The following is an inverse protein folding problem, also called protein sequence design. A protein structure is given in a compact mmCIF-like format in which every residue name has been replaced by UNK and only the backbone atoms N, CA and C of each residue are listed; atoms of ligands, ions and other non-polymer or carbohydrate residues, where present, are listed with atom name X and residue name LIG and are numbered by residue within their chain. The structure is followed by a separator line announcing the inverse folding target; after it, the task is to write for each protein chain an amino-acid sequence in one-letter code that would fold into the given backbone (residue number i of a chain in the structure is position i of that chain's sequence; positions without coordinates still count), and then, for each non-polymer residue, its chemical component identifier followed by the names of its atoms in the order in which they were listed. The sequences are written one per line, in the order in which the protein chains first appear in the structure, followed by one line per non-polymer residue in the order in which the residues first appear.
data_IF_001651300285
#
_entry.id   IF_001651300285
#
_cell.length_a   1.000
_cell.length_b   1.000
_cell.length_c   1.000
_cell.angle_alpha   90.00
_cell.angle_beta   90.00
_cell.angle_gamma   90.00
#
_symmetry.space_group_name_H-M   'P 1'
#
loop_
_entity.id
_entity.type
_entity.pdbx_description
1 polymer ?
#
# COMPACT_ATOMS: atom_id res chain seq x y z
N UNK A 1 10.25 -16.23 40.34
CA UNK A 1 10.25 -15.54 38.97
C UNK A 1 9.44 -14.56 39.14
N UNK A 2 10.21 -13.69 39.17
CA UNK A 2 9.78 -12.50 39.77
C UNK A 2 8.77 -11.96 38.01
N UNK A 3 7.58 -12.12 38.11
CA UNK A 3 6.74 -11.59 37.30
C UNK A 3 7.32 -9.79 36.46
N UNK A 4 7.63 -10.30 35.35
CA UNK A 4 8.07 -8.76 34.29
C UNK A 4 6.63 -8.13 34.57
N UNK A 5 6.67 -6.06 34.72
CA UNK A 5 5.72 -5.64 35.30
C UNK A 5 4.48 -5.95 34.04
N UNK A 6 3.35 -5.42 33.71
CA UNK A 6 2.57 -6.06 32.72
C UNK A 6 2.04 -4.63 31.69
N UNK A 7 2.98 -4.51 30.69
CA UNK A 7 3.22 -3.28 29.84
C UNK A 7 1.14 -3.03 29.64
N UNK A 8 1.16 -1.38 29.56
CA UNK A 8 -0.09 -1.36 29.53
C UNK A 8 -0.15 -0.07 28.57
N UNK A 9 -1.46 0.05 27.41
CA UNK A 9 -1.34 0.93 26.53
C UNK A 9 -1.46 1.98 27.36
N UNK A 10 -0.41 3.24 26.40
CA UNK A 10 -0.48 4.58 26.93
C UNK A 10 -1.99 5.20 26.40
N UNK A 11 -2.71 4.59 25.69
CA UNK A 11 -3.77 5.82 25.51
C UNK A 11 -4.99 4.59 26.07
N UNK A 12 -4.86 3.65 26.33
CA UNK A 12 -5.96 2.78 27.30
C UNK A 12 -5.14 2.37 28.93
N UNK A 13 -4.53 2.97 29.63
CA UNK A 13 -3.94 2.18 30.56
C UNK A 13 -5.06 1.08 31.28
N UNK A 14 -5.83 1.56 31.11
CA UNK A 14 -6.55 0.51 31.76
C UNK A 14 -6.39 -0.99 30.84
N UNK A 15 -6.03 -1.23 29.86
CA UNK A 15 -6.00 -2.55 28.91
C UNK A 15 -4.62 -2.92 29.41
N UNK A 16 -4.60 -3.88 29.22
CA UNK A 16 -2.46 -4.41 29.10
C UNK A 16 -2.73 -4.68 27.27
N UNK A 17 -1.10 -4.33 27.22
CA UNK A 17 -1.09 -4.20 25.80
C UNK A 17 -0.85 -5.88 25.44
N UNK A 18 -1.11 -5.80 24.11
CA UNK A 18 -1.16 -6.99 23.54
C UNK A 18 0.07 -7.25 22.86
N UNK A 19 0.37 -6.22 21.80
CA UNK A 19 1.55 -5.92 20.78
C UNK A 19 1.63 -4.49 21.01
N UNK A 20 3.10 -4.47 20.21
CA UNK A 20 3.60 -3.37 19.70
C UNK A 20 2.94 -2.74 18.64
N UNK A 21 3.17 -1.06 17.69
CA UNK A 21 4.00 -0.65 16.79
C UNK A 21 5.04 -0.84 16.22
N UNK A 22 4.72 -1.27 15.01
CA UNK A 22 5.79 -2.10 14.37
C UNK A 22 6.65 -0.49 13.87
N UNK A 23 6.16 0.63 13.55
CA UNK A 23 6.88 2.03 13.26
C UNK A 23 7.71 2.36 14.70
N UNK A 24 6.98 2.72 15.45
CA UNK A 24 7.52 3.29 16.46
C UNK A 24 7.76 2.69 18.15
N UNK A 25 7.71 1.04 17.91
CA UNK A 25 7.44 0.14 19.23
C UNK A 25 6.17 0.77 20.22
N UNK A 26 5.81 1.78 20.23
CA UNK A 26 4.48 1.89 21.99
C UNK A 26 3.85 0.77 21.37
N UNK A 27 3.45 0.45 22.79
CA UNK A 27 2.36 -0.66 23.05
C UNK A 27 1.17 -0.19 22.63
N UNK A 28 0.44 -1.80 22.01
CA UNK A 28 -0.96 -1.11 21.68
C UNK A 28 -1.90 -2.48 22.17
N UNK A 29 -3.23 -1.95 22.69
CA UNK A 29 -4.20 -3.13 23.12
C UNK A 29 -5.05 -3.59 22.33
N UNK A 30 -6.02 -4.73 22.44
CA UNK A 30 -6.58 -5.25 21.42
C UNK A 30 -7.66 -4.39 20.27
N UNK A 31 -8.11 -3.05 21.33
CA UNK A 31 -8.96 -2.21 21.39
C UNK A 31 -8.25 -1.36 20.03
N UNK A 32 -7.26 -0.57 20.32
CA UNK A 32 -6.17 -0.18 18.99
C UNK A 32 -5.87 -1.11 18.03
N UNK A 33 -6.05 -2.47 18.15
CA UNK A 33 -5.63 -3.40 17.00
C UNK A 33 -7.04 -3.71 16.00
N UNK A 34 -7.92 -3.64 16.40
CA UNK A 34 -9.26 -4.03 15.69
C UNK A 34 -9.87 -2.83 15.46
N UNK A 35 -9.56 -1.37 15.69
CA UNK A 35 -9.85 -0.47 15.30
C UNK A 35 -9.36 0.01 13.96
N UNK A 36 -7.93 -0.62 14.17
CA UNK A 36 -7.00 0.12 13.15
C UNK A 36 -6.43 -0.93 12.35
N UNK A 37 -7.48 -1.35 11.01
CA UNK A 37 -7.69 -2.21 9.69
C UNK A 37 -5.79 -2.77 9.83
N UNK A 38 -5.29 -3.82 10.54
CA UNK A 38 -4.19 -4.89 9.70
C UNK A 38 -3.23 -4.51 9.16
N UNK A 39 -2.74 -3.05 9.84
CA UNK A 39 -1.21 -2.88 9.69
C UNK A 39 -0.37 -2.71 10.76
N UNK A 40 -0.76 -2.76 11.84
CA UNK A 40 0.00 -3.35 13.34
C UNK A 40 0.89 -2.11 13.55
N UNK A 41 0.18 -0.65 13.10
CA UNK A 41 0.61 0.57 13.72
C UNK A 41 -0.55 1.12 14.58
N UNK A 42 -0.01 2.19 15.78
CA UNK A 42 -0.75 2.93 16.74
C UNK A 42 -1.43 3.81 16.30
N UNK A 43 -2.86 4.48 16.55
CA UNK A 43 -3.18 5.47 15.56
C UNK A 43 -2.09 6.79 15.29
N UNK A 44 -1.72 7.28 16.03
CA UNK A 44 -1.01 8.26 15.69
C UNK A 44 0.08 7.97 14.72
N UNK A 45 1.09 7.13 14.60
CA UNK A 45 0.95 6.50 13.59
C UNK A 45 0.45 6.21 12.46
N UNK A 46 -0.31 6.30 12.15
CA UNK A 46 -1.53 5.87 11.20
C UNK A 46 -1.93 7.11 10.38
N UNK A 47 -1.88 8.14 11.43
CA UNK A 47 -2.54 9.38 10.88
C UNK A 47 -0.97 9.76 10.30
N UNK A 48 0.17 9.95 10.88
CA UNK A 48 1.10 10.46 10.22
C UNK A 48 1.72 9.88 8.91
N UNK A 49 1.01 8.00 8.93
CA UNK A 49 0.81 7.41 7.53
C UNK A 49 -0.24 8.32 6.46
N UNK A 50 -1.08 8.69 6.63
CA UNK A 50 -2.23 9.46 6.21
C UNK A 50 -1.42 11.06 5.21
N UNK A 51 -0.84 11.27 6.00
CA UNK A 51 -0.65 12.92 6.02
C UNK A 51 0.70 13.05 5.03
N UNK A 52 1.74 11.70 5.14
CA UNK A 52 3.05 11.49 4.67
C UNK A 52 2.60 11.56 2.90
N UNK A 53 3.10 12.83 2.37
CA UNK A 53 3.00 12.89 0.85
C UNK A 53 3.79 11.17 -0.03
N UNK A 54 2.76 10.63 -0.85
CA UNK A 54 3.11 9.42 -2.08
C UNK A 54 4.30 10.04 -2.42
N UNK A 55 5.13 8.92 -2.82
CA UNK A 55 6.34 8.87 -3.84
C UNK A 55 6.27 9.49 -4.99
N UNK A 56 7.22 10.25 -5.87
CA UNK A 56 7.38 10.70 -6.98
C UNK A 56 6.99 9.49 -8.09
N UNK A 57 7.49 8.19 -7.66
CA UNK A 57 7.06 6.79 -8.10
C UNK A 57 5.43 6.32 -8.27
N UNK A 58 4.83 6.54 -7.06
CA UNK A 58 3.66 6.32 -7.24
C UNK A 58 2.85 7.27 -7.83
N UNK A 59 3.07 8.42 -7.62
CA UNK A 59 2.25 9.41 -8.74
C UNK A 59 2.73 9.03 -10.14
N UNK A 60 3.96 8.91 -10.65
CA UNK A 60 4.06 8.81 -11.97
C UNK A 60 3.27 7.37 -12.37
N UNK A 61 3.57 6.11 -11.92
CA UNK A 61 2.80 4.98 -11.96
C UNK A 61 1.11 5.33 -12.10
N UNK A 62 0.39 6.26 -11.58
CA UNK A 62 -0.71 6.84 -11.73
C UNK A 62 -1.14 7.54 -12.72
N UNK A 63 -0.45 8.26 -13.11
CA UNK A 63 -0.49 9.08 -14.65
C UNK A 63 -0.05 8.54 -15.83
N UNK A 64 1.08 7.36 -15.76
CA UNK A 64 1.29 6.40 -16.79
C UNK A 64 -0.51 5.37 -16.91
N UNK A 65 -0.77 5.08 -15.74
CA UNK A 65 -2.06 4.18 -16.15
C UNK A 65 -3.00 5.05 -16.24
N UNK A 66 -3.38 6.17 -16.18
CA UNK A 66 -4.07 7.18 -16.86
C UNK A 66 -3.70 7.66 -18.20
N UNK A 67 -2.78 7.67 -18.79
CA UNK A 67 -2.51 8.42 -20.03
C UNK A 67 -2.44 6.61 -21.00
N UNK A 68 -2.45 5.11 -19.98
CA UNK A 68 -2.75 4.06 -20.61
C UNK A 68 -4.16 3.96 -21.12
N UNK A 69 -5.26 4.82 -21.20
CA UNK A 69 -6.06 4.75 -22.04
C UNK A 69 -6.24 5.17 -23.90
N UNK A 70 -5.23 5.72 -24.06
CA UNK A 70 -4.75 6.33 -25.09
C UNK A 70 -4.08 5.61 -26.36
N UNK A 71 -3.66 4.36 -26.07
CA UNK A 71 -3.50 3.13 -26.51
C UNK A 71 -2.74 1.85 -25.89
N UNK A 72 -3.02 1.65 -24.75
CA UNK A 72 -2.90 0.46 -23.64
C UNK A 72 -1.45 0.97 -23.48
N UNK A 73 -0.39 0.64 -24.26
CA UNK A 73 1.18 0.59 -24.03
C UNK A 73 1.62 1.25 -22.59
N UNK A 74 1.27 2.41 -22.73
CA UNK A 74 1.96 3.57 -21.38
C UNK A 74 0.90 3.03 -19.86
N UNK A 75 0.13 2.22 -19.93
CA UNK A 75 -0.71 1.17 -19.21
C UNK A 75 0.38 0.24 -18.84
N UNK A 76 1.34 -0.65 -19.50
CA UNK A 76 2.26 -1.54 -19.04
C UNK A 76 3.51 -1.03 -18.30
N UNK A 77 3.33 0.35 -18.22
CA UNK A 77 4.63 1.19 -17.69
C UNK A 77 4.49 1.28 -16.41
N UNK A 78 2.61 2.03 -16.40
CA UNK A 78 2.39 2.33 -15.53
C UNK A 78 2.36 1.03 -14.32
N UNK A 79 2.05 -0.45 -14.90
CA UNK A 79 2.00 -1.24 -14.32
C UNK A 79 3.20 -1.71 -13.70
N UNK A 80 4.17 -1.55 -14.05
CA UNK A 80 5.71 -1.94 -13.84
C UNK A 80 6.10 -0.66 -12.42
N UNK A 81 5.93 0.79 -12.80
CA UNK A 81 6.32 1.36 -11.75
C UNK A 81 5.37 1.09 -10.71
N UNK A 82 3.90 0.45 -10.60
CA UNK A 82 3.33 0.24 -9.37
C UNK A 82 3.90 -0.52 -8.78
N UNK A 83 4.52 -1.71 -9.35
CA UNK A 83 4.65 -3.28 -8.79
C UNK A 83 6.07 -2.65 -8.01
N UNK A 84 7.09 -2.01 -8.83
CA UNK A 84 8.47 -1.48 -7.87
C UNK A 84 8.13 -0.37 -6.58
N UNK A 85 7.09 0.47 -6.84
CA UNK A 85 7.00 1.07 -5.58
C UNK A 85 6.28 0.02 -4.60
N UNK A 86 5.26 -1.03 -4.98
CA UNK A 86 4.98 -1.75 -4.12
C UNK A 86 6.09 -2.66 -3.41
N UNK A 87 7.23 -3.15 -4.12
CA UNK A 87 8.35 -4.32 -3.56
C UNK A 87 9.04 -2.99 -2.57
N UNK A 88 9.28 -1.75 -3.05
CA UNK A 88 10.17 -0.67 -2.20
C UNK A 88 9.57 -0.08 -1.09
N UNK A 89 8.23 -0.61 -0.97
CA UNK A 89 7.12 -0.40 0.18
C UNK A 89 7.68 -1.38 1.10
N UNK A 90 6.87 -2.58 0.86
CA UNK A 90 7.81 -3.34 1.74
C UNK A 90 8.50 -4.16 2.02
N UNK A 91 9.72 -3.26 1.59
CA UNK A 91 11.29 -3.37 1.63
C UNK A 91 11.47 -2.55 3.00
N UNK A 92 11.15 -1.95 3.11
CA UNK A 92 10.79 -0.06 3.69
C UNK A 92 11.66 0.86 3.34
N UNK A 93 11.63 1.20 2.05
CA UNK A 93 12.98 2.05 1.17
C UNK A 93 12.02 2.86 0.31
N UNK A 94 10.23 3.13 0.59
CA UNK A 94 9.44 3.77 0.31
C UNK A 94 8.26 4.19 1.29
N UNK A 95 7.70 5.27 1.04
CA UNK A 95 6.82 5.78 2.13
C UNK A 95 5.53 4.53 2.05
N UNK A 96 4.94 4.33 2.48
CA UNK A 96 3.98 3.44 3.07
C UNK A 96 2.58 4.57 2.20
N UNK A 97 2.75 5.88 2.18
CA UNK A 97 1.32 6.20 1.90
C UNK A 97 1.26 6.20 -0.14
N UNK A 98 2.36 5.71 -0.76
CA UNK A 98 2.25 5.45 -1.75
C UNK A 98 1.59 4.09 -2.50
N UNK A 99 1.03 2.87 -1.53
CA UNK A 99 0.39 1.53 -1.48
C UNK A 99 -0.51 2.21 -1.89
N UNK A 100 -1.38 1.96 -1.64
CA UNK A 100 -2.92 2.84 -2.74
C UNK A 100 -2.44 3.24 -4.04
N UNK A 101 -2.35 4.70 -4.22
CA UNK A 101 -2.26 4.58 -5.67
C UNK A 101 -1.10 3.55 -6.67
N UNK A 102 -0.07 2.92 -5.92
CA UNK A 102 0.76 2.27 -6.67
C UNK A 102 -0.42 0.27 -7.08
N UNK A 103 -1.02 0.31 -6.18
CA UNK A 103 -2.22 -0.89 -6.39
C UNK A 103 -3.03 -0.08 -7.13
N UNK A 104 -3.61 1.08 -7.15
CA UNK A 104 -4.55 1.12 -8.43
C UNK A 104 -4.25 1.30 -9.80
N UNK A 105 -2.99 1.68 -10.01
CA UNK A 105 -1.92 1.77 -11.10
C UNK A 105 -1.68 0.10 -10.99
N UNK A 106 -1.21 -0.46 -10.64
CA UNK A 106 -0.87 -1.86 -11.09
C UNK A 106 -2.49 -2.96 -11.80
N UNK A 107 -3.48 -2.84 -10.78
CA UNK A 107 -4.58 -3.00 -11.14
C UNK A 107 -5.19 -2.21 -12.60
N UNK A 108 -5.02 -0.99 -12.71
CA UNK A 108 -5.63 -0.54 -13.90
C UNK A 108 -4.53 -0.64 -14.85
N UNK A 109 -3.09 -1.23 -14.78
CA UNK A 109 -2.08 -1.68 -15.66
C UNK A 109 -2.30 -3.02 -15.90
N UNK A 110 -3.05 -3.85 -15.35
CA UNK A 110 -3.11 -5.35 -15.94
C UNK A 110 -4.73 -5.14 -16.62
N UNK A 111 -5.36 -4.15 -16.48
CA UNK A 111 -6.58 -4.14 -17.55
C UNK A 111 -5.87 -3.59 -18.57
N UNK A 112 -4.92 -3.19 -18.52
CA UNK A 112 -3.90 -2.51 -20.12
C UNK A 112 -4.14 -4.17 -20.60
N UNK A 113 -3.37 -4.64 -20.36
CA UNK A 113 -2.95 -5.72 -20.65
C UNK A 113 -3.34 -6.93 -21.40
N UNK A 114 -4.64 -6.68 -20.16
CA UNK A 114 -5.72 -7.65 -21.34
C UNK A 114 -6.79 -6.96 -22.29
N UNK A 115 -6.71 -5.83 -22.23
CA UNK A 115 -7.52 -5.21 -23.28
C UNK A 115 -6.17 -4.60 -24.58
N UNK A 116 -4.96 -5.28 -24.60
CA UNK A 116 -4.14 -5.16 -25.51
C UNK A 116 -4.46 -6.47 -26.42
N UNK A 117 -4.10 -7.75 -25.20
CA UNK A 117 -4.44 -8.88 -25.66
C UNK A 117 -4.71 -9.14 -26.37
N UNK A 118 -6.76 -8.81 -26.21
CA UNK A 118 -7.53 -9.10 -26.70
C UNK A 118 -7.91 -8.29 -27.99
N UNK A 119 -7.27 -7.32 -28.39
CA UNK A 119 -7.52 -6.25 -29.63
C UNK A 119 -6.24 -7.06 -30.07
N UNK A 120 -5.00 -7.28 -29.82
CA UNK A 120 -4.54 -8.35 -30.86
C UNK A 120 -5.02 -9.40 -31.68
N UNK A 121 -5.55 -10.53 -30.54
CA UNK A 121 -6.18 -11.67 -30.95
C UNK A 121 -7.71 -11.57 -31.72
N UNK A 122 -8.07 -10.38 -31.70
CA UNK A 122 -9.28 -9.84 -32.55
C UNK A 122 -8.52 -9.64 -33.87
N UNK A 123 -8.08 -8.41 -34.01
CA UNK A 123 -7.08 -8.26 -35.15
C UNK A 123 -6.89 -9.77 -35.97
N UNK A 124 -6.25 -10.50 -35.02
CA UNK A 124 -5.26 -11.87 -35.57
C UNK A 124 -6.30 -12.83 -36.25
N UNK A 125 -7.09 -12.74 -36.26
CA UNK A 125 -8.31 -13.44 -36.41
C UNK A 125 -9.17 -13.04 -37.79
N UNK A 126 -8.96 -11.81 -38.07
CA UNK A 126 -9.22 -10.95 -39.02
C UNK A 126 -8.43 -10.60 -40.52
N UNK A 127 -7.30 -11.58 -40.16
CA UNK A 127 -6.47 -11.22 -40.77
C UNK A 127 -5.97 -12.85 -41.46
#
# INVERSE_FOLDING_TARGET
MEAAPAAHCPRHPETLAEGTCTRCGTFTCVLCREGLGARGLCPACQDLSRTEKPSGRAVLSLVFATVGFCGFAPGVVGLVLGQQELNAIEAGTAPASGRDPALIARNVGWFHVVMLFLAFLGLYNHL
#
